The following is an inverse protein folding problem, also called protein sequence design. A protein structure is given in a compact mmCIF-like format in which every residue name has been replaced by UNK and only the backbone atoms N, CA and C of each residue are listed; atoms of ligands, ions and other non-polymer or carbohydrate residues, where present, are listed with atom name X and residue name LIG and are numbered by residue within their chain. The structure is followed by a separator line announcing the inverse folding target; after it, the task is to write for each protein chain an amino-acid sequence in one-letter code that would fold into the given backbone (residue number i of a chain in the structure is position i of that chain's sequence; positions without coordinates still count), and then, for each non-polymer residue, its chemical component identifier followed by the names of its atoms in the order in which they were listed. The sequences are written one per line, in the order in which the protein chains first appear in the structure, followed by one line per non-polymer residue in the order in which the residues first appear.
data_IF_951824760599
#
_entry.id   IF_951824760599
#
_cell.length_a   1.000
_cell.length_b   1.000
_cell.length_c   1.000
_cell.angle_alpha   90.00
_cell.angle_beta   90.00
_cell.angle_gamma   90.00
#
_symmetry.space_group_name_H-M   'P 1'
#
loop_
_entity.id
_entity.type
_entity.pdbx_description
1 polymer ?
#
# COMPACT_ATOMS: atom_id res chain seq x y z
N UNK A 1 -3.11 -17.32 -3.05
CA UNK A 1 -2.21 -17.92 -2.20
C UNK A 1 -0.98 -18.31 -2.92
N UNK A 2 -1.26 -19.55 -3.14
CA UNK A 2 0.03 -20.52 -3.99
C UNK A 2 0.98 -19.75 -4.51
N UNK A 3 1.11 -19.02 -5.43
CA UNK A 3 1.57 -17.98 -6.30
C UNK A 3 2.60 -17.44 -5.31
N UNK A 4 2.23 -16.41 -4.25
CA UNK A 4 2.85 -15.52 -3.60
C UNK A 4 3.37 -16.77 -2.04
N UNK A 5 2.73 -17.02 -1.75
CA UNK A 5 3.67 -18.68 -0.48
C UNK A 5 4.91 -19.17 -1.43
N UNK A 6 4.29 -19.20 -2.94
CA UNK A 6 5.95 -20.03 -3.53
C UNK A 6 6.82 -19.41 -3.34
N UNK A 7 6.97 -18.16 -2.86
CA UNK A 7 8.25 -17.01 -2.74
C UNK A 7 8.46 -16.75 -1.57
N UNK A 8 7.84 -16.59 -0.39
CA UNK A 8 7.53 -16.53 0.53
C UNK A 8 6.14 -16.52 1.30
N UNK A 9 6.22 -17.39 3.01
CA UNK A 9 5.41 -17.57 3.96
C UNK A 9 4.28 -16.45 3.95
N UNK A 10 3.72 -16.39 4.94
CA UNK A 10 2.37 -15.76 5.49
C UNK A 10 3.13 -14.78 6.37
N UNK A 11 2.93 -13.17 6.11
CA UNK A 11 3.79 -11.90 6.96
C UNK A 11 3.33 -12.71 8.33
N UNK A 12 4.03 -12.23 9.42
CA UNK A 12 4.08 -11.92 10.90
C UNK A 12 2.57 -11.11 11.05
N UNK A 13 1.91 -11.52 11.63
CA UNK A 13 0.93 -10.78 12.60
C UNK A 13 1.18 -10.85 14.48
N UNK A 14 0.71 -9.71 14.58
CA UNK A 14 1.22 -9.69 16.41
C UNK A 14 -0.08 -8.87 17.05
N UNK A 15 -0.44 -9.54 18.10
CA UNK A 15 -1.37 -8.40 19.10
C UNK A 15 -0.05 -7.34 19.89
N UNK A 16 0.24 -6.44 20.01
CA UNK A 16 1.34 -5.63 20.76
C UNK A 16 0.65 -4.63 22.04
N UNK A 17 1.01 -5.32 22.73
CA UNK A 17 0.66 -4.71 24.24
C UNK A 17 0.78 -3.75 24.97
N UNK A 18 1.81 -2.71 24.16
CA UNK A 18 1.93 -1.33 24.22
C UNK A 18 0.89 -0.19 23.32
N UNK A 19 0.93 -1.04 22.29
CA UNK A 19 -0.43 -0.47 21.20
C UNK A 19 -1.67 -0.59 22.03
N UNK A 20 -2.39 -2.03 22.43
CA UNK A 20 -3.16 -2.31 23.06
C UNK A 20 -3.44 -1.20 24.45
N UNK A 21 -2.54 -0.84 25.28
CA UNK A 21 -2.32 -0.12 26.67
C UNK A 21 -2.93 1.24 25.43
N UNK A 22 -2.26 1.88 24.76
CA UNK A 22 -2.44 2.85 23.81
C UNK A 22 -4.04 3.30 23.29
N UNK A 23 -4.48 2.48 22.62
CA UNK A 23 -5.47 2.56 22.26
C UNK A 23 -6.98 2.38 23.51
N UNK A 24 -6.74 1.46 24.61
CA UNK A 24 -7.50 0.59 25.02
C UNK A 24 -8.34 0.06 24.42
N UNK A 25 -7.56 -1.05 23.95
CA UNK A 25 -8.42 -2.26 22.58
C UNK A 25 -7.19 -3.16 22.49
N UNK A 26 -7.96 -4.67 21.80
CA UNK A 26 -6.91 -5.51 21.47
C UNK A 26 -7.01 -5.49 20.07
N UNK A 27 -5.09 -4.90 19.76
CA UNK A 27 -4.64 -4.30 18.65
C UNK A 27 -3.99 -5.51 18.14
N UNK A 28 -4.09 -5.95 16.80
CA UNK A 28 -3.50 -6.66 16.06
C UNK A 28 -3.02 -6.22 14.99
N UNK A 29 -1.63 -6.03 15.03
CA UNK A 29 -0.75 -5.94 13.20
C UNK A 29 -0.19 -6.88 12.61
N UNK A 30 -0.79 -6.89 11.05
CA UNK A 30 -0.09 -7.14 10.01
C UNK A 30 0.89 -6.86 9.26
N UNK A 31 2.06 -7.39 9.57
CA UNK A 31 3.52 -6.58 9.16
C UNK A 31 3.65 -7.07 7.76
N UNK A 32 3.00 -6.12 6.91
CA UNK A 32 3.55 -6.38 5.63
C UNK A 32 4.74 -5.50 5.15
N UNK A 33 5.37 -5.12 5.99
CA UNK A 33 6.90 -4.04 6.17
C UNK A 33 7.79 -5.53 5.92
N UNK A 34 7.47 -6.90 6.78
CA UNK A 34 8.08 -8.14 6.60
C UNK A 34 7.91 -8.86 5.51
N UNK A 35 8.32 -8.45 4.08
CA UNK A 35 8.34 -8.70 2.81
C UNK A 35 9.96 -8.69 2.21
N UNK A 36 9.80 -9.57 1.30
CA UNK A 36 11.21 -9.64 0.23
C UNK A 36 11.62 -7.70 -0.13
N UNK A 37 10.43 -7.04 -0.27
CA UNK A 37 10.97 -6.02 -0.50
C UNK A 37 10.36 -4.70 0.31
N UNK A 38 10.30 -4.95 1.48
CA UNK A 38 9.63 -4.46 2.53
C UNK A 38 8.00 -3.38 2.60
N UNK A 39 7.09 -4.67 1.73
CA UNK A 39 6.06 -3.61 1.26
C UNK A 39 5.09 -4.49 0.71
N UNK A 40 3.43 -4.44 1.23
CA UNK A 40 2.58 -5.42 0.65
C UNK A 40 2.60 -5.60 -0.96
N UNK A 41 3.47 -4.70 -1.35
CA UNK A 41 3.12 -4.42 -3.29
C UNK A 41 3.48 -6.04 -3.81
N UNK A 42 4.72 -6.30 -3.32
CA UNK A 42 5.25 -7.18 -3.82
C UNK A 42 4.24 -8.80 -4.22
N UNK A 43 3.10 -9.08 -3.22
CA UNK A 43 1.68 -10.07 -3.52
C UNK A 43 1.85 -10.15 -4.47
N UNK A 44 1.37 -8.45 -4.83
CA UNK A 44 0.48 -8.36 -6.38
C UNK A 44 1.64 -8.37 -8.05
N UNK A 45 2.37 -7.95 -7.70
CA UNK A 45 3.87 -8.00 -8.52
C UNK A 45 3.89 -9.49 -9.15
N UNK A 46 3.95 -10.08 -7.87
CA UNK A 46 3.98 -11.87 -8.03
C UNK A 46 3.01 -12.48 -9.14
N UNK A 47 1.92 -12.18 -8.71
CA UNK A 47 0.24 -12.10 -9.36
C UNK A 47 0.38 -12.02 -10.49
N UNK A 48 0.74 -10.67 -11.00
CA UNK A 48 0.71 -9.85 -12.08
C UNK A 48 1.17 -10.88 -13.19
N UNK A 49 2.72 -11.00 -12.60
CA UNK A 49 3.59 -10.86 -13.52
C UNK A 49 3.65 -13.03 -13.87
N UNK A 50 2.80 -13.64 -12.92
CA UNK A 50 2.69 -14.96 -13.49
C UNK A 50 1.76 -15.25 -14.25
N UNK A 51 0.18 -14.25 -14.13
CA UNK A 51 -0.84 -14.29 -14.54
C UNK A 51 -0.74 -13.89 -16.19
N UNK A 52 0.60 -13.24 -16.84
CA UNK A 52 0.66 -12.20 -17.74
C UNK A 52 1.96 -13.38 -18.03
N UNK A 53 3.10 -13.80 -18.30
CA UNK A 53 3.32 -15.05 -18.55
C UNK A 53 2.58 -16.57 -19.06
N UNK A 54 1.38 -16.76 -18.48
CA UNK A 54 0.77 -17.45 -18.79
C UNK A 54 0.06 -17.17 -19.88
N UNK A 55 -0.64 -15.67 -20.30
CA UNK A 55 -1.27 -15.07 -21.18
C UNK A 55 -0.47 -14.50 -22.44
N UNK A 56 0.97 -14.44 -22.39
CA UNK A 56 1.57 -13.70 -23.13
C UNK A 56 2.85 -14.70 -23.69
N UNK A 57 3.24 -15.16 -24.45
CA UNK A 57 4.29 -16.17 -25.21
C UNK A 57 5.77 -15.04 -24.98
N UNK A 58 5.55 -13.76 -25.19
CA UNK A 58 6.54 -13.20 -25.63
C UNK A 58 6.57 -12.07 -25.00
N UNK A 59 7.24 -11.18 -23.91
CA UNK A 59 7.05 -10.11 -23.39
C UNK A 59 8.52 -9.26 -23.47
N UNK A 60 8.71 -8.50 -24.20
CA UNK A 60 9.51 -7.72 -24.80
C UNK A 60 10.41 -7.31 -23.43
N UNK A 61 9.22 -6.68 -22.51
CA UNK A 61 9.42 -6.32 -20.98
C UNK A 61 8.37 -5.77 -20.69
N UNK A 62 8.25 -5.33 -19.26
CA UNK A 62 7.62 -4.46 -18.61
C UNK A 62 8.09 -3.40 -18.25
N UNK A 63 6.66 -2.00 -18.28
CA UNK A 63 7.51 -0.81 -17.46
C UNK A 63 6.24 -0.35 -17.22
N UNK A 64 6.39 0.41 -15.85
CA UNK A 64 5.90 0.73 -14.28
C UNK A 64 6.56 2.35 -14.52
N UNK A 65 5.30 3.43 -13.71
CA UNK A 65 4.93 4.50 -13.34
C UNK A 65 5.26 4.04 -11.98
N UNK A 66 5.97 5.16 -10.60
CA UNK A 66 5.48 4.64 -9.08
C UNK A 66 6.43 5.87 -8.52
N UNK A 67 6.27 5.93 -7.13
CA UNK A 67 6.94 6.77 -6.27
C UNK A 67 7.45 5.44 -5.53
N UNK A 68 7.27 4.44 -5.83
CA UNK A 68 8.56 3.20 -4.96
C UNK A 68 8.17 1.82 -4.92
N UNK A 69 6.86 1.51 -3.84
CA UNK A 69 6.98 0.19 -3.77
C UNK A 69 6.48 -0.69 -4.71
N UNK A 70 5.56 0.07 -5.19
CA UNK A 70 5.03 -0.65 -6.88
C UNK A 70 6.02 -0.82 -7.95
N UNK A 71 7.19 -0.22 -8.12
CA UNK A 71 7.88 -0.40 -9.02
C UNK A 71 9.13 -1.39 -8.51
N UNK A 72 9.36 -1.63 -7.08
CA UNK A 72 10.01 -2.41 -6.56
C UNK A 72 9.32 -3.68 -6.62
N UNK A 73 8.12 -3.90 -6.64
CA UNK A 73 7.31 -5.07 -6.77
C UNK A 73 7.16 -5.75 -7.79
N UNK A 74 7.14 -4.72 -8.81
CA UNK A 74 7.37 -4.73 -10.41
C UNK A 74 8.79 -5.64 -10.49
N UNK A 75 9.55 -5.20 -10.63
CA UNK A 75 10.99 -5.06 -10.78
C UNK A 75 11.43 -6.78 -10.14
N UNK A 76 10.79 -6.54 -8.89
CA UNK A 76 11.26 -8.10 -8.21
C UNK A 76 10.74 -9.44 -8.89
N UNK A 77 9.15 -8.94 -9.49
CA UNK A 77 8.51 -10.49 -10.36
C UNK A 77 9.08 -10.61 -11.51
N UNK A 78 9.55 -9.22 -12.03
CA UNK A 78 9.81 -9.94 -13.53
C UNK A 78 11.15 -10.45 -13.83
N UNK A 79 12.13 -9.99 -12.51
CA UNK A 79 13.60 -11.14 -12.41
C UNK A 79 13.49 -11.97 -12.06
N UNK A 80 12.34 -12.48 -11.52
CA UNK A 80 12.04 -14.22 -11.38
C UNK A 80 11.69 -14.53 -12.36
N UNK A 81 10.70 -14.32 -13.79
CA UNK A 81 10.31 -14.30 -14.87
C UNK A 81 11.13 -13.69 -16.05
N UNK A 82 13.04 -13.51 -15.83
CA UNK A 82 14.35 -13.26 -16.62
C UNK A 82 13.35 -12.03 -17.61
N UNK A 83 12.60 -11.26 -16.96
CA UNK A 83 11.55 -10.39 -17.88
C UNK A 83 12.66 -9.19 -17.50
N UNK A 84 12.81 -8.16 -18.43
CA UNK A 84 12.92 -6.79 -18.52
C UNK A 84 12.24 -5.95 -18.30
N UNK A 85 12.61 -5.16 -16.92
CA UNK A 85 11.90 -4.38 -16.14
C UNK A 85 12.36 -2.60 -16.08
N UNK A 86 11.38 -1.92 -17.19
CA UNK A 86 11.62 -0.04 -16.64
C UNK A 86 10.86 0.39 -15.42
N UNK A 87 11.24 1.30 -14.76
CA UNK A 87 10.73 1.60 -14.00
C UNK A 87 10.99 3.49 -14.24
N UNK A 88 9.86 4.51 -14.53
CA UNK A 88 9.56 5.48 -14.22
C UNK A 88 9.32 6.33 -12.90
N UNK A 89 9.98 7.18 -12.23
CA UNK A 89 9.79 7.91 -11.30
C UNK A 89 9.75 9.55 -11.51
N UNK A 90 9.35 10.22 -10.32
CA UNK A 90 9.21 12.09 -10.76
C UNK A 90 11.19 12.41 -9.89
N UNK A 91 11.11 13.41 -10.75
CA UNK A 91 12.44 14.22 -9.86
C UNK A 91 11.98 14.35 -8.61
N UNK A 92 13.20 14.26 -7.52
CA UNK A 92 13.03 14.02 -6.24
C UNK A 92 12.40 12.96 -5.56
N UNK A 93 12.33 12.11 -6.30
CA UNK A 93 11.88 10.57 -5.83
C UNK A 93 12.55 10.40 -4.36
N UNK A 94 12.40 9.24 -3.64
CA UNK A 94 13.50 8.34 -2.48
C UNK A 94 14.36 7.90 -2.90
N UNK A 95 15.39 8.65 -2.35
CA UNK A 95 17.00 7.84 -3.09
C UNK A 95 16.94 6.40 -2.59
N UNK A 96 16.62 6.17 -1.44
CA UNK A 96 16.51 4.65 -1.10
C UNK A 96 15.57 3.56 -1.98
N UNK A 97 14.55 4.49 -2.14
CA UNK A 97 13.57 3.46 -3.33
C UNK A 97 13.89 3.47 -4.44
N UNK A 98 14.78 4.50 -4.99
CA UNK A 98 15.42 4.31 -6.17
C UNK A 98 16.36 3.39 -6.19
N UNK A 99 17.04 3.05 -4.68
CA UNK A 99 18.43 2.37 -5.01
C UNK A 99 17.99 0.56 -5.21
N UNK A 100 16.65 0.58 -4.13
CA UNK A 100 16.48 -0.55 -4.14
C UNK A 100 15.50 -1.02 -5.13
N UNK A 101 14.85 -0.31 -6.14
CA UNK A 101 14.89 -0.49 -7.65
C UNK A 101 15.76 -1.34 -8.41
N UNK A 102 16.82 -0.11 -8.44
CA UNK A 102 17.69 -0.63 -9.45
C UNK A 102 18.57 -2.03 -9.03
N UNK A 103 18.88 -2.19 -7.51
CA UNK A 103 18.97 -3.46 -7.17
C UNK A 103 18.54 -5.01 -6.93
N UNK A 104 17.14 -4.13 -7.54
CA UNK A 104 16.01 -5.47 -8.27
C UNK A 104 15.84 -5.57 -9.63
N UNK A 105 17.27 -5.02 -10.14
CA UNK A 105 17.15 -5.02 -11.78
C UNK A 105 16.87 -4.10 -12.30
N UNK A 106 15.76 -2.73 -11.90
CA UNK A 106 15.18 -2.71 -12.92
C UNK A 106 16.32 -0.98 -13.12
N UNK A 107 15.90 -0.82 -14.66
CA UNK A 107 16.05 0.46 -15.63
C UNK A 107 15.23 1.87 -15.10
N UNK A 108 15.95 2.13 -14.41
CA UNK A 108 15.39 3.53 -13.48
C UNK A 108 15.33 4.51 -14.64
N UNK A 109 14.00 5.35 -15.28
CA UNK A 109 14.17 6.34 -15.77
C UNK A 109 13.64 7.63 -14.80
N UNK A 110 14.13 8.75 -14.22
CA UNK A 110 13.69 9.79 -14.13
C UNK A 110 13.33 11.03 -14.75
N UNK A 111 11.68 11.03 -14.60
CA UNK A 111 11.05 11.76 -15.42
C UNK A 111 9.57 12.56 -14.62
N UNK A 112 9.28 13.92 -14.97
CA UNK A 112 8.39 14.64 -14.51
C UNK A 112 8.53 15.08 -13.39
N UNK A 113 7.44 15.69 -12.87
CA UNK A 113 7.62 16.94 -11.30
C UNK A 113 6.75 15.45 -10.56
N UNK A 114 5.79 14.90 -10.89
CA UNK A 114 4.78 14.38 -9.81
C UNK A 114 4.45 12.90 -10.58
N UNK A 115 3.84 12.14 -9.93
CA UNK A 115 3.67 10.59 -10.53
C UNK A 115 2.86 10.95 -11.94
N UNK A 116 1.76 11.82 -11.92
CA UNK A 116 1.03 11.80 -13.55
C UNK A 116 1.92 12.37 -14.03
N UNK A 117 3.12 13.22 -14.11
CA UNK A 117 3.93 13.49 -15.94
C UNK A 117 4.50 12.00 -15.60
N UNK A 118 5.28 11.42 -14.86
CA UNK A 118 6.13 10.43 -14.44
C UNK A 118 5.01 9.17 -15.27
N UNK A 119 4.50 8.94 -15.48
CA UNK A 119 2.73 8.14 -15.89
C UNK A 119 2.59 8.46 -17.20
N UNK A 120 2.74 9.94 -17.50
CA UNK A 120 2.31 9.81 -19.19
C UNK A 120 3.77 10.25 -20.23
N UNK A 121 4.75 9.92 -19.33
CA UNK A 121 5.94 9.83 -19.97
C UNK A 121 6.18 7.88 -19.69
N UNK A 122 5.75 7.22 -19.63
CA UNK A 122 6.19 5.95 -18.97
C UNK A 122 5.13 5.24 -20.59
N UNK A 123 4.20 5.62 -20.63
CA UNK A 123 3.03 5.22 -21.74
C UNK A 123 3.77 5.83 -22.47
N UNK A 124 4.69 6.87 -23.42
CA UNK A 124 4.79 7.55 -24.32
C UNK A 124 6.31 5.77 -24.31
N UNK A 125 7.08 6.24 -23.78
CA UNK A 125 8.33 5.12 -23.49
C UNK A 125 7.64 3.66 -24.10
N UNK A 126 6.45 2.74 -22.93
CA UNK A 126 5.91 1.64 -23.39
C UNK A 126 5.39 1.77 -24.91
N UNK A 127 4.88 2.27 -25.45
CA UNK A 127 4.82 2.87 -26.88
C UNK A 127 5.83 2.82 -28.08
N UNK A 128 6.99 3.19 -27.62
CA UNK A 128 8.54 3.21 -28.42
C UNK A 128 9.10 1.83 -28.50
N UNK A 129 8.92 1.59 -26.80
CA UNK A 129 9.78 0.78 -26.76
C UNK A 129 8.81 -0.89 -27.27
N UNK A 130 8.07 -0.46 -27.66
CA UNK A 130 6.72 -1.96 -27.16
C UNK A 130 6.99 -2.44 -26.16
N UNK A 131 7.10 -2.06 -25.05
CA UNK A 131 6.86 -2.75 -23.53
C UNK A 131 5.48 -2.55 -23.14
N UNK A 132 5.06 -3.61 -22.35
CA UNK A 132 4.01 -3.86 -21.74
C UNK A 132 3.64 -3.18 -20.70
N UNK A 133 2.95 -2.29 -20.06
CA UNK A 133 2.63 -1.47 -19.49
C UNK A 133 2.17 -2.13 -18.38
N UNK A 134 2.57 -2.22 -16.69
CA UNK A 134 1.82 -2.70 -15.55
C UNK A 134 1.35 -1.32 -15.01
N UNK A 135 -0.28 -1.16 -14.93
CA UNK A 135 -0.92 0.30 -14.30
C UNK A 135 -0.81 0.05 -12.49
N UNK A 136 -0.99 0.73 -11.91
CA UNK A 136 -0.50 0.63 -10.05
C UNK A 136 -1.73 0.28 -9.80
N UNK A 137 -3.14 -0.21 -10.99
CA UNK A 137 -4.40 -0.67 -10.25
C UNK A 137 -4.51 -1.88 -11.38
N UNK A 138 -4.64 -3.47 -11.18
CA UNK A 138 -5.28 -3.82 -11.79
C UNK A 138 -6.04 -5.28 -11.39
N UNK A 139 -7.09 -6.05 -11.77
CA UNK A 139 -7.44 -7.20 -10.72
C UNK A 139 -6.34 -8.32 -10.43
N UNK A 140 -5.38 -8.37 -11.29
CA UNK A 140 -4.07 -9.54 -10.98
C UNK A 140 -3.32 -8.79 -9.78
N UNK A 141 -3.10 -7.75 -9.65
CA UNK A 141 -2.67 -6.71 -8.48
C UNK A 141 -3.70 -7.26 -7.17
N UNK A 142 -4.24 -7.12 -7.40
CA UNK A 142 -5.80 -6.86 -5.97
C UNK A 142 -5.39 -8.39 -5.30
N UNK A 143 -5.81 -9.16 -6.76
CA UNK A 143 -6.09 -10.72 -6.44
C UNK A 143 -4.72 -11.48 -5.65
N UNK A 144 -3.62 -10.97 -5.74
CA UNK A 144 -2.13 -11.12 -5.12
C UNK A 144 -2.08 -10.48 -3.70
N UNK A 145 -2.43 -9.00 -4.23
CA UNK A 145 -2.67 -8.20 -2.55
C UNK A 145 -3.47 -8.85 -1.55
N UNK A 146 -4.59 -9.37 -1.83
CA UNK A 146 -5.48 -10.10 -1.29
C UNK A 146 -5.37 -11.39 -0.41
N UNK A 147 -4.00 -11.96 -0.55
CA UNK A 147 -3.48 -13.00 0.07
C UNK A 147 -3.14 -12.54 1.69
N UNK A 148 -2.44 -10.78 1.77
CA UNK A 148 -2.46 -10.54 3.13
C UNK A 148 -3.78 -10.65 3.60
N UNK A 149 -4.74 -10.23 3.27
CA UNK A 149 -5.83 -10.06 3.95
C UNK A 149 -6.60 -11.77 4.01
N UNK A 150 -6.40 -12.82 3.59
CA UNK A 150 -6.85 -14.22 3.37
C UNK A 150 -5.92 -14.72 4.97
N UNK A 151 -4.62 -14.49 5.05
CA UNK A 151 -3.81 -14.51 6.37
C UNK A 151 -4.02 -14.20 7.69
N UNK A 152 -4.78 -13.13 7.56
CA UNK A 152 -5.55 -12.29 8.45
C UNK A 152 -6.58 -12.66 9.02
N UNK A 153 -8.07 -12.73 8.51
CA UNK A 153 -8.78 -13.15 8.75
C UNK A 153 -8.88 -14.97 8.93
N UNK A 154 -8.21 -15.99 8.42
CA UNK A 154 -7.95 -17.73 8.45
C UNK A 154 -7.56 -17.70 10.22
N UNK A 155 -6.87 -16.70 10.20
CA UNK A 155 -6.14 -16.53 11.73
C UNK A 155 -7.09 -16.03 12.79
N UNK A 156 -7.57 -14.54 12.37
CA UNK A 156 -8.53 -13.93 13.42
C UNK A 156 -10.07 -13.04 12.85
N UNK A 157 -10.93 -14.18 12.66
CA UNK A 157 -12.20 -13.99 11.92
C UNK A 157 -12.79 -13.15 12.73
N UNK A 158 -12.76 -12.39 14.13
CA UNK A 158 -13.52 -12.16 14.74
C UNK A 158 -13.01 -10.89 15.07
N UNK A 159 -12.26 -9.89 13.95
CA UNK A 159 -11.96 -8.63 14.35
C UNK A 159 -13.34 -7.79 14.16
N UNK A 160 -13.53 -6.85 14.86
CA UNK A 160 -14.31 -5.72 14.91
C UNK A 160 -14.26 -5.06 13.53
N UNK A 161 -13.44 -4.29 13.10
CA UNK A 161 -12.68 -3.31 12.40
C UNK A 161 -11.17 -4.19 12.05
N UNK A 162 -11.01 -3.32 10.34
CA UNK A 162 -9.45 -3.34 9.86
C UNK A 162 -9.87 -2.30 9.48
N UNK A 163 -8.10 -1.81 10.00
CA UNK A 163 -7.79 -0.22 9.43
C UNK A 163 -6.87 -0.65 8.14
N UNK A 164 -7.02 0.13 7.04
CA UNK A 164 -6.55 0.07 5.49
C UNK A 164 -5.91 1.44 4.91
N UNK A 165 -4.83 1.40 4.87
CA UNK A 165 -4.34 2.67 3.79
C UNK A 165 -4.52 2.81 2.46
N UNK A 166 -5.27 3.82 1.86
CA UNK A 166 -5.72 3.76 0.62
C UNK A 166 -4.69 5.07 -0.51
N UNK A 167 -3.61 3.95 -1.26
CA UNK A 167 -3.59 4.65 -2.35
C UNK A 167 -4.45 4.48 -3.86
N UNK A 168 -4.02 3.78 -4.30
CA UNK A 168 -4.68 3.64 -5.65
C UNK A 168 -5.75 2.53 -5.10
N UNK A 169 -5.79 1.98 -4.25
CA UNK A 169 -7.24 0.92 -3.96
C UNK A 169 -6.66 -0.66 -3.88
N UNK A 170 -5.77 -0.51 -4.34
CA UNK A 170 -5.60 -2.16 -4.34
C UNK A 170 -5.66 -3.12 -2.87
N UNK A 171 -4.91 -2.31 -2.27
CA UNK A 171 -4.75 -3.09 -0.38
C UNK A 171 -6.18 -3.32 0.36
N UNK A 172 -6.91 -2.41 0.27
CA UNK A 172 -8.34 -2.14 0.68
C UNK A 172 -9.34 -2.76 -0.53
N UNK A 173 -9.52 -2.80 -1.62
CA UNK A 173 -10.28 -3.67 -2.44
C UNK A 173 -9.96 -5.27 -2.33
N UNK A 174 -8.91 -5.70 -2.06
CA UNK A 174 -8.43 -7.17 -1.60
C UNK A 174 -8.41 -7.34 -0.16
N UNK A 175 -8.43 -6.24 0.72
CA UNK A 175 -9.48 -6.58 2.15
C UNK A 175 -10.95 -6.54 2.15
N UNK A 176 -11.64 -5.95 1.26
CA UNK A 176 -13.15 -6.26 1.19
C UNK A 176 -13.57 -7.47 0.27
N UNK A 177 -12.48 -7.48 -0.92
CA UNK A 177 -12.92 -8.86 -1.35
C UNK A 177 -12.80 -10.40 -0.24
N UNK A 178 -11.75 -10.71 0.32
CA UNK A 178 -11.84 -11.85 1.29
C UNK A 178 -12.67 -12.06 2.22
N UNK A 179 -13.30 -10.31 2.74
CA UNK A 179 -14.27 -10.42 4.12
C UNK A 179 -15.37 -10.61 3.48
N UNK A 180 -15.59 -10.32 2.35
CA UNK A 180 -17.07 -10.62 1.59
C UNK A 180 -17.14 -12.42 1.23
N UNK A 181 -15.89 -12.66 0.83
CA UNK A 181 -15.69 -13.98 0.37
C UNK A 181 -16.05 -15.15 1.57
N UNK A 182 -15.42 -14.75 2.95
CA UNK A 182 -15.61 -15.28 4.07
C UNK A 182 -16.77 -15.12 4.60
N UNK A 183 -17.72 -14.26 4.25
CA UNK A 183 -19.24 -14.11 4.58
C UNK A 183 -18.82 -13.28 6.52
N UNK A 184 -17.76 -12.09 6.69
CA UNK A 184 -17.41 -11.87 7.94
C UNK A 184 -18.42 -10.52 8.40
N UNK A 185 -18.45 -10.06 9.08
CA UNK A 185 -19.20 -8.89 9.70
C UNK A 185 -18.04 -7.51 10.16
N UNK A 186 -16.86 -7.98 9.69
CA UNK A 186 -15.56 -7.15 10.34
C UNK A 186 -16.16 -5.82 9.08
N UNK A 187 -15.56 -4.59 10.22
CA UNK A 187 -15.76 -3.14 9.12
C UNK A 187 -14.26 -2.97 8.92
N UNK A 188 -14.25 -2.74 7.16
CA UNK A 188 -13.06 -2.28 6.59
C UNK A 188 -13.00 -0.67 6.45
N UNK A 189 -12.12 0.13 7.43
CA UNK A 189 -11.95 1.35 7.34
C UNK A 189 -10.95 1.50 6.33
N UNK A 190 -10.93 2.46 5.48
CA UNK A 190 -10.04 2.91 4.81
C UNK A 190 -9.43 4.80 5.32
N UNK A 191 -8.47 4.43 4.87
CA UNK A 191 -7.20 5.73 5.71
C UNK A 191 -6.86 6.38 4.32
N UNK A 192 -7.16 7.80 4.26
CA UNK A 192 -6.51 8.75 3.38
C UNK A 192 -5.45 9.66 4.18
N UNK A 193 -4.42 10.54 3.81
CA UNK A 193 -3.95 11.52 4.26
C UNK A 193 -4.80 12.81 4.12
N UNK A 194 -4.82 13.42 4.74
CA UNK A 194 -6.22 15.19 4.62
C UNK A 194 -5.70 15.35 3.65
N UNK A 195 -4.24 15.76 3.32
CA UNK A 195 -3.76 16.68 2.10
C UNK A 195 -3.51 15.83 0.50
N UNK A 196 -4.21 14.48 0.96
CA UNK A 196 -4.88 13.05 -0.40
C UNK A 196 -5.69 13.06 -0.55
N UNK A 197 -6.49 13.47 -0.03
CA UNK A 197 -8.21 13.21 0.50
C UNK A 197 -9.27 12.62 -0.67
N UNK A 198 -8.59 12.06 -2.17
CA UNK A 198 -9.30 12.06 -3.30
C UNK A 198 -10.34 10.93 -2.85
N UNK A 199 -9.65 10.19 -2.61
CA UNK A 199 -10.74 8.65 -2.07
C UNK A 199 -11.83 9.17 -1.18
N UNK A 200 -11.54 10.12 -0.24
CA UNK A 200 -12.51 10.68 0.78
C UNK A 200 -13.56 11.47 0.60
N UNK A 201 -13.12 12.34 -0.45
CA UNK A 201 -14.47 13.33 -1.38
C UNK A 201 -15.20 12.24 -2.28
N UNK A 202 -14.64 11.63 -2.75
CA UNK A 202 -15.31 10.66 -4.07
C UNK A 202 -16.02 9.51 -3.39
N UNK A 203 -15.45 9.10 -2.26
CA UNK A 203 -16.29 7.81 -1.23
C UNK A 203 -17.62 8.78 -1.03
N UNK A 204 -17.78 10.21 -0.21
CA UNK A 204 -18.68 11.03 -0.04
C UNK A 204 -19.67 11.11 -1.35
N UNK A 205 -18.73 11.81 -2.55
CA UNK A 205 -20.10 12.13 -3.58
C UNK A 205 -20.44 10.75 -4.57
N UNK A 206 -19.77 10.25 -4.25
CA UNK A 206 -20.42 8.71 -5.19
C UNK A 206 -20.15 8.87 -6.30
N UNK A 207 -18.49 9.60 -6.47
CA UNK A 207 -18.04 9.70 -8.35
C UNK A 207 -16.48 9.90 -7.92
N UNK A 208 -15.72 9.63 -8.74
CA UNK A 208 -14.97 10.32 -8.67
C UNK A 208 -14.71 11.97 -8.89
N UNK A 209 -13.49 12.12 -8.00
CA UNK A 209 -13.74 13.83 -7.33
C UNK A 209 -11.60 13.77 -7.31
N UNK A 210 -11.25 14.34 -8.53
CA UNK A 210 -9.86 14.31 -8.22
C UNK A 210 -9.55 16.00 -7.13
N UNK A 211 -8.11 16.11 -7.00
CA UNK A 211 -7.58 16.71 -6.34
C UNK A 211 -6.82 17.81 -6.91
N UNK A 212 -5.96 19.11 -6.75
CA UNK A 212 -5.24 19.22 -6.96
C UNK A 212 -3.67 19.22 -6.31
N UNK A 213 -3.42 18.87 -5.12
CA UNK A 213 -2.56 18.41 -4.15
C UNK A 213 -2.61 17.17 -3.84
N UNK A 214 -1.40 16.62 -3.86
CA UNK A 214 -1.30 15.27 -2.78
C UNK A 214 0.06 15.16 -1.94
N UNK A 215 0.04 16.25 -1.38
CA UNK A 215 1.93 17.03 -0.40
C UNK A 215 1.23 15.63 0.67
N UNK A 216 2.05 15.11 0.60
CA UNK A 216 1.78 14.07 2.05
C UNK A 216 3.42 13.23 2.57
N UNK A 217 3.86 13.27 3.41
CA UNK A 217 4.89 12.67 4.26
C UNK A 217 4.61 11.06 3.55
N UNK A 218 2.93 10.65 3.92
CA UNK A 218 2.42 8.99 3.28
C UNK A 218 2.87 8.62 1.63
N UNK A 219 3.95 9.23 1.02
CA UNK A 219 3.90 8.64 -0.36
C UNK A 219 3.52 7.97 -0.82
N UNK A 220 3.15 7.41 -0.41
CA UNK A 220 1.97 5.65 -0.76
C UNK A 220 0.81 5.76 -0.86
N UNK A 221 0.08 6.80 -0.20
CA UNK A 221 -1.15 7.79 0.05
C UNK A 221 -1.17 8.62 -0.65
N UNK A 222 -0.35 9.07 -1.65
CA UNK A 222 -0.11 10.68 -2.63
C UNK A 222 -0.85 10.32 -3.74
N UNK A 223 -2.38 10.22 -3.98
CA UNK A 223 -2.98 9.60 -4.91
C UNK A 223 -4.07 11.24 -5.87
N UNK A 224 -4.19 12.04 -6.34
CA UNK A 224 -4.68 12.85 -6.85
C UNK A 224 -5.77 12.48 -7.24
N UNK A 225 -5.82 11.57 -8.33
CA UNK A 225 -7.13 10.72 -9.12
C UNK A 225 -7.17 9.78 -8.90
N UNK A 226 -8.47 9.31 -8.22
CA UNK A 226 -8.77 7.73 -7.66
C UNK A 226 -9.16 7.15 -8.98
N UNK A 227 -9.02 5.58 -8.64
CA UNK A 227 -9.08 4.72 -9.22
C UNK A 227 -10.79 4.46 -9.57
N UNK A 228 -11.45 4.44 -10.79
CA UNK A 228 -12.89 4.15 -10.87
C UNK A 228 -13.54 2.84 -10.33
N UNK A 229 -12.49 1.74 -10.40
CA UNK A 229 -13.05 0.70 -10.25
C UNK A 229 -12.59 0.37 -8.90
N UNK A 230 -11.32 0.42 -8.55
CA UNK A 230 -11.23 0.45 -7.06
C UNK A 230 -12.01 1.36 -6.28
N UNK A 231 -12.96 2.67 -6.59
CA UNK A 231 -13.79 3.54 -5.75
C UNK A 231 -15.05 2.71 -5.53
N UNK A 232 -15.61 1.93 -6.95
CA UNK A 232 -16.52 1.30 -6.81
C UNK A 232 -16.72 0.21 -5.72
N UNK A 233 -15.74 -0.75 -6.01
CA UNK A 233 -15.71 -1.85 -4.45
C UNK A 233 -14.95 -1.12 -3.12
N UNK A 234 -14.71 -0.18 -3.10
CA UNK A 234 -14.61 0.56 -1.60
C UNK A 234 -15.90 1.41 -1.17
N UNK A 235 -16.32 1.87 -1.87
CA UNK A 235 -18.02 2.41 -1.75
C UNK A 235 -19.34 1.19 -1.55
N UNK A 236 -18.92 0.17 -2.03
CA UNK A 236 -19.48 -0.81 -1.50
C UNK A 236 -19.28 -1.77 -0.55
N UNK A 237 -17.90 -1.62 0.16
CA UNK A 237 -17.49 -2.63 0.80
C UNK A 237 -16.59 -1.88 2.13
N UNK A 238 -16.54 -0.87 1.87
CA UNK A 238 -15.83 0.02 3.53
C UNK A 238 -16.86 0.83 4.17
N UNK A 239 -16.79 0.96 5.52
CA UNK A 239 -17.54 0.94 6.12
C UNK A 239 -17.34 2.72 6.32
N UNK A 240 -16.59 3.32 6.10
CA UNK A 240 -16.20 4.40 6.51
C UNK A 240 -14.65 4.53 5.85
N UNK A 241 -14.35 6.13 5.37
CA UNK A 241 -12.42 6.52 5.39
C UNK A 241 -12.63 7.65 6.38
N UNK A 242 -11.37 7.37 7.42
CA UNK A 242 -10.73 8.46 7.85
C UNK A 242 -9.63 8.96 7.18
N UNK A 243 -9.71 10.13 7.46
CA UNK A 243 -8.61 11.42 6.98
C UNK A 243 -7.30 12.03 8.34
N UNK A 244 -6.52 11.30 8.12
CA UNK A 244 -4.86 11.83 8.98
C UNK A 244 -4.52 12.46 8.31
N UNK A 245 -4.02 13.41 9.85
CA UNK A 245 -2.78 14.42 9.20
C UNK A 245 -1.58 14.02 9.33
N UNK A 246 -0.64 14.51 8.69
CA UNK A 246 0.90 14.00 8.39
C UNK A 246 1.39 14.33 9.85
N UNK A 247 0.79 15.10 10.80
CA UNK A 247 1.39 15.04 12.54
C UNK A 247 0.75 13.87 12.80
N UNK A 248 -0.46 13.29 12.97
CA UNK A 248 -0.62 12.24 13.29
C UNK A 248 -0.21 10.99 12.53
N UNK A 249 -0.13 11.08 11.56
CA UNK A 249 0.93 10.24 10.90
C UNK A 249 2.22 10.08 11.49
N UNK A 250 3.17 10.84 11.26
CA UNK A 250 4.61 10.89 12.63
C UNK A 250 4.41 10.56 13.51
N UNK A 251 3.07 10.98 14.50
CA UNK A 251 2.92 10.10 15.80
C UNK A 251 2.70 8.93 16.30
N UNK A 252 1.92 8.21 14.74
CA UNK A 252 2.02 7.13 14.60
C UNK A 252 2.99 6.16 14.33
N UNK A 253 3.99 6.66 13.13
CA UNK A 253 5.04 6.75 13.34
C UNK A 253 6.47 6.59 14.53
N UNK A 254 5.84 7.06 15.30
CA UNK A 254 7.24 6.85 16.51
C UNK A 254 6.61 5.34 17.47
N UNK A 255 5.26 5.69 17.41
CA UNK A 255 4.41 4.71 18.09
C UNK A 255 4.74 3.61 17.96
N UNK A 256 4.78 3.66 16.73
CA UNK A 256 5.21 1.62 16.14
C UNK A 256 6.60 1.31 16.13
N UNK A 257 7.69 2.89 16.38
CA UNK A 257 8.65 2.44 16.72
C UNK A 257 9.08 2.05 18.11
N UNK A 258 8.50 2.62 19.31
CA UNK A 258 8.56 2.55 20.18
C UNK A 258 7.90 1.56 20.87
N UNK A 259 6.66 1.45 20.86
CA UNK A 259 5.66 0.04 21.37
C UNK A 259 5.93 -0.71 20.16
N UNK A 260 6.71 -0.93 19.14
CA UNK A 260 6.38 -2.30 18.24
C UNK A 260 8.12 -2.61 17.90
N UNK A 261 9.09 -1.70 17.88
CA UNK A 261 10.04 -1.86 17.42
C UNK A 261 10.19 -1.94 16.07
N UNK A 262 9.24 -1.39 15.19
CA UNK A 262 9.27 -1.45 14.34
C UNK A 262 9.28 0.07 13.29
N UNK A 263 10.28 -0.30 12.17
CA UNK A 263 10.71 1.14 11.06
C UNK A 263 9.49 0.47 10.75
N UNK A 264 8.23 1.77 9.94
CA UNK A 264 7.38 1.78 9.11
C UNK A 264 7.71 2.80 8.32
N UNK A 265 6.93 3.14 7.25
CA UNK A 265 6.96 4.55 6.44
C UNK A 265 5.64 5.40 6.60
N UNK A 266 5.08 6.59 5.81
CA UNK A 266 3.78 6.93 6.26
C UNK A 266 2.55 6.50 6.45
N UNK A 267 2.38 5.69 4.83
CA UNK A 267 1.46 4.90 4.45
C UNK A 267 0.83 3.66 5.49
N UNK A 268 2.31 2.78 5.79
CA UNK A 268 2.26 1.91 6.94
C UNK A 268 2.09 2.53 8.09
N UNK A 269 2.24 3.51 8.82
CA UNK A 269 1.71 3.94 9.76
C UNK A 269 0.14 4.92 10.13
N UNK A 270 -0.32 5.11 8.89
CA UNK A 270 -1.64 5.71 8.51
C UNK A 270 -2.42 5.02 9.50
N UNK A 271 -2.89 3.83 9.66
CA UNK A 271 -3.88 2.66 10.20
C UNK A 271 -3.72 3.20 11.73
N UNK A 272 -2.28 3.24 11.79
CA UNK A 272 -2.27 3.70 13.25
C UNK A 272 -3.04 4.89 13.85
N UNK A 273 -2.08 5.88 13.31
CA UNK A 273 -2.67 7.07 13.03
C UNK A 273 -4.46 7.47 12.88
N UNK A 274 -5.10 6.91 12.46
CA UNK A 274 -6.44 6.88 12.36
C UNK A 274 -7.57 5.97 13.50
N UNK A 275 -6.72 4.97 14.41
CA UNK A 275 -6.99 4.00 15.63
C UNK A 275 -6.89 5.27 16.08
N UNK A 276 -5.92 5.72 16.63
CA UNK A 276 -5.70 6.63 17.50
C UNK A 276 -6.60 7.67 17.84
N UNK A 277 -6.89 8.50 16.40
CA UNK A 277 -7.87 9.60 16.27
C UNK A 277 -9.15 8.93 16.33
N UNK A 278 -9.34 7.21 16.09
CA UNK A 278 -10.75 7.05 16.60
C UNK A 278 -10.78 6.61 18.26
N UNK A 279 -9.59 6.96 18.98
CA UNK A 279 -9.62 6.21 20.00
C UNK A 279 -10.98 5.61 20.53
N UNK A 280 -11.90 5.97 21.12
CA UNK A 280 -13.18 5.87 21.58
C UNK A 280 -13.97 5.10 21.07
N UNK A 281 -14.13 5.05 19.57
CA UNK A 281 -14.90 3.90 19.20
C UNK A 281 -14.37 2.49 18.96
N UNK A 282 -12.93 2.79 19.29
CA UNK A 282 -12.20 1.63 18.95
C UNK A 282 -11.82 0.80 21.12
N UNK A 283 -12.10 1.50 21.56
CA UNK A 283 -11.80 1.34 23.13
C UNK A 283 -13.01 0.10 23.28
N UNK A 284 -12.41 -1.34 24.05
CA UNK A 284 -12.46 -2.23 24.50
C UNK A 284 -13.03 -3.40 23.11
N UNK A 285 -12.31 -2.92 21.96
CA UNK A 285 -12.53 -3.64 20.60
C UNK A 285 -11.43 -4.41 19.89
N UNK A 286 -11.77 -5.13 19.32
CA UNK A 286 -10.45 -5.94 18.60
C UNK A 286 -10.67 -5.81 17.13
N UNK A 287 -9.11 -4.97 16.95
CA UNK A 287 -9.19 -4.32 15.64
C UNK A 287 -8.12 -4.68 15.00
N UNK A 288 -7.53 -4.83 13.74
CA UNK A 288 -6.43 -5.05 13.27
C UNK A 288 -6.35 -3.72 12.05
N UNK A 289 -5.05 -3.33 12.10
CA UNK A 289 -4.11 -2.83 11.19
C UNK A 289 -3.42 -2.87 10.27
N UNK A 290 -3.02 -2.82 9.04
CA UNK A 290 -2.12 -3.42 8.19
C UNK A 290 -1.51 -2.28 7.78
N UNK A 291 -0.31 -2.86 8.49
CA UNK A 291 1.48 -2.07 8.30
C UNK A 291 1.93 -2.20 6.75
N UNK A 292 1.41 -1.58 6.48
CA UNK A 292 1.36 -1.92 4.54
C UNK A 292 2.86 -1.64 3.68
N UNK A 293 3.92 -1.32 4.37
CA UNK A 293 5.70 -0.93 4.07
C UNK A 293 6.41 -0.32 5.58
N UNK A 294 7.16 -0.74 5.20
CA UNK A 294 8.76 0.13 5.98
C UNK A 294 9.52 1.14 5.03
N UNK A 295 9.41 0.85 4.18
CA UNK A 295 10.25 1.16 2.76
C UNK A 295 10.21 3.16 3.10
N UNK A 296 10.88 3.73 4.05
CA UNK A 296 11.24 5.24 4.27
C UNK A 296 12.80 5.39 4.29
N UNK A 297 12.44 6.53 3.54
CA UNK A 297 14.67 7.18 3.68
C UNK A 297 14.51 7.96 5.22
N UNK A 298 16.33 7.46 5.10
CA UNK A 298 16.81 7.49 6.94
C UNK A 298 16.37 8.95 7.21
N UNK A 299 16.73 10.03 5.96
CA UNK A 299 16.72 11.38 5.76
C UNK A 299 15.21 12.10 6.62
N UNK A 300 14.21 11.44 6.01
CA UNK A 300 12.78 11.55 6.49
C UNK A 300 12.69 10.79 8.02
N UNK A 301 12.78 9.58 8.50
CA UNK A 301 12.77 9.34 9.40
C UNK A 301 13.27 9.79 10.55
N UNK A 302 14.64 9.49 10.67
CA UNK A 302 15.50 10.69 11.41
C UNK A 302 14.56 11.64 12.54
N UNK A 303 14.55 12.60 11.65
CA UNK A 303 14.12 14.20 11.78
C UNK A 303 12.23 13.98 13.17
N UNK A 304 11.35 12.76 12.26
CA UNK A 304 10.41 12.18 13.08
C UNK A 304 10.44 11.58 14.37
N UNK A 305 11.47 10.53 14.48
CA UNK A 305 11.84 9.78 15.65
C UNK A 305 12.80 11.44 16.52
N UNK A 306 13.30 11.97 16.24
CA UNK A 306 14.15 12.61 16.85
C UNK A 306 13.06 13.70 18.17
N UNK A 307 12.03 14.28 17.02
CA UNK A 307 11.13 15.20 17.72
C UNK A 307 10.22 14.59 19.07
N UNK A 308 10.34 15.40 19.93
CA UNK A 308 9.60 14.99 21.42
C UNK A 308 7.69 15.25 20.77
N UNK A 309 7.21 14.90 21.63
CA UNK A 309 5.79 14.51 21.09
C UNK A 309 5.07 16.09 21.79
#
# INVERSE_FOLDING_TARGET
SKIVHSVFGPTPQYAWPLLAQRLDAEVWVKHENDTPIGAFKVRGGLVYLHELTKKEKQIPGVITATRGNHGQSIAFAAARHGIKCTVVVPHGNSVEKNAAMRALGAELVVHGRDFQESREHMQRLAAERGLHEVNSFHPWLVTGVATYALELFEALSDLDSVYVPIGLGSGICGTIAVRDALGLSTQIVGVVAETADAYARSFAEGRVVPTESSDTIADGMAVRVPDAEALAIIRRGASRIVRVSDAEIKAAMRAFFTDAHKVVEGAGAAPLAAAMRERERVRGKKIGLILSGGNVDRDVYTPILSSRA
#
